data_IF_535723625745
#
_entry.id   IF_535723625745
#
_cell.length_a   1.000
_cell.length_b   1.000
_cell.length_c   1.000
_cell.angle_alpha   90.00
_cell.angle_beta   90.00
_cell.angle_gamma   90.00
#
_symmetry.space_group_name_H-M   'P 1'
#
loop_
_entity.id
_entity.type
_entity.pdbx_description
1 polymer ?
#
# COMPACT_ATOMS: atom_id res chain seq x y z
N UNK A 1 -24.87 -31.89 4.46
CA UNK A 1 -23.47 -31.49 3.26
C UNK A 1 -22.83 -30.34 3.67
N UNK A 2 -21.20 -30.34 3.94
CA UNK A 2 -20.65 -29.00 4.15
C UNK A 2 -20.30 -28.49 2.80
N UNK A 3 -20.08 -27.06 2.79
CA UNK A 3 -19.73 -26.70 1.50
C UNK A 3 -17.93 -27.00 1.70
N UNK A 4 -17.44 -26.41 0.54
CA UNK A 4 -15.88 -26.58 0.34
C UNK A 4 -15.11 -25.60 1.77
N UNK A 5 -16.02 -24.65 1.68
CA UNK A 5 -15.30 -23.86 2.79
C UNK A 5 -15.36 -24.05 3.82
N UNK A 6 -16.34 -24.59 4.71
CA UNK A 6 -16.66 -25.44 5.26
C UNK A 6 -15.59 -26.36 5.82
N UNK A 7 -15.03 -26.99 4.81
CA UNK A 7 -13.84 -28.47 4.77
C UNK A 7 -12.31 -27.42 4.92
N UNK A 8 -12.36 -26.03 4.67
CA UNK A 8 -10.88 -25.08 4.54
C UNK A 8 -10.87 -24.93 3.46
N UNK A 9 -11.22 -25.68 2.12
CA UNK A 9 -10.71 -25.19 1.05
C UNK A 9 -11.42 -23.86 0.18
N UNK A 10 -10.24 -22.94 0.12
CA UNK A 10 -10.69 -21.33 -0.56
C UNK A 10 -10.09 -21.63 -2.29
N UNK A 11 -10.98 -21.16 -3.08
CA UNK A 11 -10.99 -21.08 -4.29
C UNK A 11 -10.37 -19.57 -4.58
N UNK A 12 -9.26 -19.21 -3.81
CA UNK A 12 -8.43 -18.65 -3.93
C UNK A 12 -6.70 -18.46 -3.23
N UNK A 13 -5.61 -18.14 -3.34
CA UNK A 13 -4.41 -18.26 -3.01
C UNK A 13 -4.18 -16.58 -2.14
N UNK A 14 -4.04 -16.54 -1.02
CA UNK A 14 -4.07 -15.15 0.13
C UNK A 14 -2.61 -15.08 -0.47
N UNK A 15 -1.95 -13.53 -1.35
CA UNK A 15 -1.31 -12.73 -1.95
C UNK A 15 -0.11 -12.69 -0.79
N UNK A 16 0.23 -12.81 0.15
CA UNK A 16 1.10 -13.29 1.25
C UNK A 16 1.62 -14.14 1.00
N UNK A 17 0.78 -15.05 1.30
CA UNK A 17 1.28 -16.89 0.55
C UNK A 17 1.60 -16.84 -0.63
N UNK A 18 1.22 -16.59 -1.02
CA UNK A 18 1.43 -16.57 -2.75
C UNK A 18 3.22 -15.94 -2.91
N UNK A 19 3.43 -14.94 -2.11
CA UNK A 19 4.38 -14.09 -2.17
C UNK A 19 5.38 -14.80 -1.68
N UNK A 20 5.27 -15.42 -0.61
CA UNK A 20 6.42 -15.66 0.28
C UNK A 20 6.33 -16.76 -0.19
N UNK A 21 5.98 -17.77 -0.90
CA UNK A 21 6.24 -19.54 -2.11
C UNK A 21 7.00 -18.24 -3.10
N UNK A 22 6.45 -17.82 -3.74
CA UNK A 22 7.18 -17.35 -4.53
C UNK A 22 8.53 -16.70 -4.87
N UNK A 23 9.05 -16.28 -3.48
CA UNK A 23 9.92 -15.64 -2.70
C UNK A 23 10.55 -16.37 -1.95
N UNK A 24 10.94 -17.60 -1.76
CA UNK A 24 11.34 -19.13 -1.27
C UNK A 24 11.47 -18.39 0.40
N UNK A 25 10.21 -18.01 0.77
CA UNK A 25 9.82 -18.21 2.28
C UNK A 25 10.12 -16.52 2.39
N UNK A 26 10.90 -15.38 2.16
CA UNK A 26 11.10 -14.35 1.87
C UNK A 26 9.89 -13.46 2.46
N UNK A 27 9.62 -12.50 3.63
CA UNK A 27 8.58 -11.63 3.82
C UNK A 27 8.93 -10.26 2.91
N UNK A 28 7.95 -10.35 2.01
CA UNK A 28 7.51 -9.45 1.20
C UNK A 28 6.97 -8.26 1.74
N UNK A 29 6.71 -7.16 1.96
CA UNK A 29 5.94 -5.80 2.49
C UNK A 29 6.28 -4.96 1.63
N UNK A 30 4.59 -3.92 1.52
CA UNK A 30 4.38 -3.08 0.65
C UNK A 30 4.89 -1.83 1.54
N UNK A 31 6.28 -0.83 0.57
CA UNK A 31 6.08 0.07 1.05
C UNK A 31 5.21 1.07 0.56
N UNK A 32 4.43 2.61 0.87
CA UNK A 32 3.90 3.14 0.67
C UNK A 32 4.58 4.55 -0.03
N UNK A 33 3.94 4.96 -0.79
CA UNK A 33 4.75 5.81 -1.52
C UNK A 33 3.59 7.03 -1.95
N UNK A 34 4.18 8.57 -1.55
CA UNK A 34 3.26 9.50 -2.33
C UNK A 34 4.07 9.82 -3.50
N UNK A 35 3.49 10.04 -4.71
CA UNK A 35 4.32 10.83 -5.93
C UNK A 35 4.04 12.10 -6.05
N UNK A 36 3.09 12.67 -5.01
CA UNK A 36 2.63 14.28 -5.04
C UNK A 36 1.34 14.36 -6.23
N UNK A 37 0.47 12.68 -5.80
CA UNK A 37 -0.92 13.04 -6.97
C UNK A 37 -2.19 13.63 -6.54
N UNK A 38 -2.78 14.23 -6.84
CA UNK A 38 -4.04 14.58 -6.84
C UNK A 38 -5.15 13.29 -7.11
N UNK A 39 -6.65 13.96 -6.18
CA UNK A 39 -8.20 13.58 -6.35
C UNK A 39 -9.05 14.38 -6.66
N UNK A 40 -9.72 14.08 -7.59
CA UNK A 40 -10.80 15.00 -8.63
C UNK A 40 -11.72 15.21 -7.46
N UNK A 41 -12.44 14.54 -6.53
CA UNK A 41 -12.89 14.97 -5.51
C UNK A 41 -12.59 15.63 -4.45
N UNK A 42 -10.97 15.97 -4.43
CA UNK A 42 -11.00 17.02 -3.62
C UNK A 42 -9.73 18.76 -3.89
N UNK A 43 -9.23 18.00 -5.07
CA UNK A 43 -8.81 18.93 -6.31
C UNK A 43 -10.29 20.44 -6.77
N UNK A 44 -11.40 19.93 -6.54
CA UNK A 44 -12.44 20.79 -6.92
C UNK A 44 -12.95 20.33 -8.34
N UNK A 45 -12.41 19.68 -9.68
CA UNK A 45 -12.79 19.51 -10.33
C UNK A 45 -14.18 18.26 -10.77
N UNK A 46 -14.26 17.73 -9.82
CA UNK A 46 -14.70 17.10 -9.64
C UNK A 46 -16.02 16.50 -8.49
N UNK A 47 -15.34 17.31 -7.61
CA UNK A 47 -15.97 17.57 -6.19
C UNK A 47 -15.48 18.28 -5.50
N UNK A 48 -15.46 18.73 -4.25
CA UNK A 48 -15.19 19.13 -3.00
C UNK A 48 -15.19 18.41 -2.20
N UNK A 49 -14.31 18.46 -0.86
CA UNK A 49 -13.78 17.89 0.53
C UNK A 49 -13.26 16.72 0.36
N UNK A 50 -13.34 15.96 -0.84
CA UNK A 50 -12.95 14.37 -0.75
C UNK A 50 -13.97 13.56 -0.46
N UNK A 51 -14.36 12.35 -0.42
CA UNK A 51 -14.59 10.83 -0.65
C UNK A 51 -15.00 11.26 1.19
N UNK A 52 -16.63 10.64 1.46
CA UNK A 52 -17.27 11.20 3.05
C UNK A 52 -16.17 9.47 3.56
N UNK A 53 -15.79 8.76 2.99
CA UNK A 53 -15.13 7.29 3.45
C UNK A 53 -13.66 7.12 3.18
N UNK A 54 -13.30 8.54 2.55
CA UNK A 54 -11.49 8.67 2.49
C UNK A 54 -10.57 9.56 3.66
N UNK A 55 -10.22 8.77 4.58
CA UNK A 55 -9.47 9.43 5.32
C UNK A 55 -7.85 9.10 4.86
N UNK A 56 -6.91 10.48 4.45
CA UNK A 56 -6.15 10.23 3.86
C UNK A 56 -4.73 9.99 4.92
N UNK A 57 -5.25 10.66 6.27
CA UNK A 57 -4.70 10.86 7.42
C UNK A 57 -4.47 9.09 7.78
N UNK A 58 -5.26 8.53 7.74
CA UNK A 58 -4.98 7.11 8.14
C UNK A 58 -3.98 6.15 6.90
N UNK A 59 -3.68 6.51 6.14
CA UNK A 59 -2.95 5.75 5.32
C UNK A 59 -1.50 6.29 4.76
N UNK A 60 -1.58 7.40 4.57
CA UNK A 60 -0.38 8.46 4.39
C UNK A 60 0.57 8.32 5.69
N UNK A 61 1.83 7.65 5.44
CA UNK A 61 3.10 7.25 6.39
C UNK A 61 3.14 8.51 6.53
N UNK A 62 3.84 8.59 7.93
CA UNK A 62 4.98 9.93 8.33
C UNK A 62 5.92 10.45 7.22
N UNK A 63 6.74 9.40 6.52
CA UNK A 63 7.78 9.49 5.86
C UNK A 63 7.66 10.18 4.48
N UNK A 64 5.84 9.85 3.80
CA UNK A 64 5.67 10.31 3.10
C UNK A 64 5.08 12.00 2.94
N UNK A 65 4.73 12.43 4.73
CA UNK A 65 4.49 13.65 4.68
C UNK A 65 5.90 14.76 5.00
N UNK A 66 7.03 13.87 5.34
CA UNK A 66 8.32 14.97 5.74
C UNK A 66 9.43 14.35 4.60
N UNK A 67 8.91 14.15 3.90
CA UNK A 67 10.24 13.57 2.94
C UNK A 67 9.54 13.95 1.52
N UNK A 68 10.27 14.70 0.97
CA UNK A 68 9.82 15.44 -1.52
C UNK A 68 10.13 14.02 -1.51
N UNK A 69 10.70 13.39 -1.39
CA UNK A 69 11.75 12.63 -2.59
C UNK A 69 11.04 11.59 -2.19
N UNK A 70 10.89 10.47 -3.53
CA UNK A 70 10.64 9.13 -3.65
C UNK A 70 11.04 8.25 -2.93
N UNK A 71 13.26 8.16 -3.28
CA UNK A 71 13.84 7.70 -3.04
C UNK A 71 13.88 7.72 -1.10
N UNK A 72 13.57 9.20 -0.58
CA UNK A 72 13.57 9.43 0.69
C UNK A 72 12.87 8.18 1.23
N UNK A 73 11.57 8.60 0.71
CA UNK A 73 10.29 7.85 1.32
C UNK A 73 10.47 6.05 1.53
N UNK A 74 11.24 5.77 0.05
CA UNK A 74 11.80 4.42 0.13
C UNK A 74 12.63 4.33 1.11
N UNK A 75 13.68 4.38 1.49
CA UNK A 75 14.69 4.27 2.17
C UNK A 75 14.06 4.12 3.64
N UNK A 76 13.09 5.32 4.14
CA UNK A 76 12.77 5.29 5.46
C UNK A 76 11.67 4.21 5.71
N UNK A 77 11.27 3.99 4.74
CA UNK A 77 10.01 3.19 4.70
C UNK A 77 10.60 1.26 4.84
N UNK A 78 11.57 1.08 3.92
CA UNK A 78 12.05 -0.27 3.80
C UNK A 78 12.73 -0.33 5.34
N UNK A 79 13.62 0.84 5.77
CA UNK A 79 14.19 0.77 7.40
C UNK A 79 13.12 0.07 8.42
N UNK A 80 12.04 0.80 8.47
CA UNK A 80 10.61 0.82 9.24
C UNK A 80 10.20 -1.02 8.81
N UNK A 81 10.17 -1.22 7.89
CA UNK A 81 9.62 -2.25 7.30
C UNK A 81 10.61 -3.41 7.91
N UNK A 82 11.68 -3.45 8.01
CA UNK A 82 13.19 -4.54 8.04
C UNK A 82 12.89 -4.31 9.94
N UNK A 83 12.86 -3.08 10.22
CA UNK A 83 12.76 -2.69 12.15
C UNK A 83 11.41 -3.80 12.59
N UNK A 84 10.46 -3.59 12.08
CA UNK A 84 8.76 -3.69 12.83
C UNK A 84 8.61 -5.13 11.92
N UNK A 85 8.47 -5.60 10.82
CA UNK A 85 7.78 -6.44 10.34
C UNK A 85 8.93 -7.34 9.47
N UNK A 86 10.23 -7.13 9.79
CA UNK A 86 11.51 -8.15 9.44
C UNK A 86 11.28 -8.57 7.72
N UNK A 87 11.04 -7.38 7.20
CA UNK A 87 10.76 -7.55 5.73
C UNK A 87 12.20 -7.98 5.28
N UNK A 88 12.13 -8.62 4.02
CA UNK A 88 13.10 -8.92 3.38
C UNK A 88 12.70 -8.64 1.78
N UNK A 89 12.07 -8.58 1.52
CA UNK A 89 11.56 -7.57 -0.38
C UNK A 89 10.47 -6.66 -0.21
N UNK A 90 10.39 -5.67 -1.20
CA UNK A 90 9.31 -4.59 -0.49
C UNK A 90 8.77 -4.38 -2.19
N UNK A 91 7.67 -4.04 -2.08
CA UNK A 91 7.16 -3.76 -2.97
C UNK A 91 6.67 -1.91 -2.88
N UNK A 92 6.95 -0.93 -3.89
CA UNK A 92 7.04 0.24 -3.71
C UNK A 92 4.88 0.10 -4.39
N UNK A 93 4.44 0.78 -3.59
CA UNK A 93 2.73 1.50 -3.05
C UNK A 93 2.74 2.28 -3.45
N UNK A 94 2.18 3.15 -4.14
CA UNK A 94 1.59 4.68 -4.66
C UNK A 94 0.52 4.50 -3.99
N UNK A 95 0.20 5.00 -3.01
CA UNK A 95 -0.86 5.24 -2.59
C UNK A 95 -1.22 6.79 -2.11
N UNK A 96 -0.95 7.53 -1.60
CA UNK A 96 -1.90 9.01 -1.76
C UNK A 96 -2.43 9.56 -2.82
N UNK A 97 -3.22 9.14 -2.70
CA UNK A 97 -4.60 10.10 -3.78
C UNK A 97 -4.14 9.58 -5.53
N UNK A 98 -3.37 8.40 -5.49
CA UNK A 98 -3.12 7.45 -6.52
C UNK A 98 -4.27 7.49 -8.06
N UNK A 99 -4.34 7.67 -8.62
CA UNK A 99 -3.35 8.30 -10.15
C UNK A 99 -4.03 9.09 -10.98
N UNK A 100 -4.64 10.09 -10.44
CA UNK A 100 -5.48 11.40 -11.01
C UNK A 100 -4.15 12.51 -11.32
N UNK A 101 -4.53 12.83 -12.51
CA UNK A 101 -3.32 13.85 -13.24
C UNK A 101 -1.68 13.62 -13.22
N UNK A 102 -1.21 12.37 -12.91
CA UNK A 102 0.33 11.82 -13.32
C UNK A 102 0.26 11.53 -14.60
N UNK A 103 1.21 11.26 -15.19
CA UNK A 103 1.40 10.80 -16.61
C UNK A 103 0.32 9.06 -16.41
#
# INVERSE_FOLDING_TARGET
MGTQVDLGIKGYKNYGIHLREKYNGQRVFKVIVDGGFTCPNRDGSKGYGGCTYCNVDSFTPEPSRKNPSIKDQLAVGMDRAKKNYRADKFIVYFQPNTNTYAP
#
